data_IF_311803003546
#
_entry.id   IF_311803003546
#
_cell.length_a   1.000
_cell.length_b   1.000
_cell.length_c   1.000
_cell.angle_alpha   90.00
_cell.angle_beta   90.00
_cell.angle_gamma   90.00
#
_symmetry.space_group_name_H-M   'P 1'
#
loop_
_entity.id
_entity.type
_entity.pdbx_description
1 polymer ?
#
# COMPACT_ATOMS: atom_id res chain seq x y z
N UNK A 1 16.61 6.60 33.66
CA UNK A 1 16.73 7.34 32.43
C UNK A 1 17.87 6.39 31.57
N UNK A 2 17.16 5.52 31.12
CA UNK A 2 17.74 4.48 30.03
C UNK A 2 18.13 5.08 28.77
N UNK A 3 19.17 5.44 28.02
CA UNK A 3 19.25 5.62 26.91
C UNK A 3 18.62 5.40 25.47
N UNK A 4 17.54 6.06 25.20
CA UNK A 4 17.06 5.52 23.79
C UNK A 4 17.42 6.70 22.61
N UNK A 5 18.99 5.62 22.25
CA UNK A 5 19.78 6.10 21.27
C UNK A 5 20.16 4.58 20.20
N UNK A 6 18.72 4.53 19.89
CA UNK A 6 18.56 3.32 18.96
C UNK A 6 18.49 3.91 17.55
N UNK A 7 19.14 4.49 16.87
CA UNK A 7 18.66 4.79 15.34
C UNK A 7 17.48 3.15 14.74
N UNK A 8 16.53 3.91 14.72
CA UNK A 8 15.62 2.50 13.56
C UNK A 8 16.68 2.21 13.12
N UNK A 9 17.48 0.68 12.97
CA UNK A 9 18.26 0.42 11.36
C UNK A 9 16.77 0.18 10.80
N UNK A 10 17.09 0.72 9.51
CA UNK A 10 16.02 0.13 8.53
C UNK A 10 16.62 -0.92 7.96
N UNK A 11 16.38 -2.50 7.93
CA UNK A 11 16.97 -3.34 7.05
C UNK A 11 16.84 -3.41 5.30
N UNK A 12 15.79 -3.17 4.99
CA UNK A 12 15.51 -2.77 3.37
C UNK A 12 16.25 -1.14 2.91
N UNK A 13 16.94 -1.69 2.12
CA UNK A 13 17.48 -0.31 1.06
C UNK A 13 16.78 -0.16 0.16
N UNK A 14 16.67 1.41 -0.28
CA UNK A 14 16.19 2.21 -1.10
C UNK A 14 16.79 2.44 -1.87
N UNK A 15 16.86 1.68 -3.27
CA UNK A 15 17.28 1.60 -5.08
C UNK A 15 16.27 2.92 -5.34
N UNK A 16 15.51 3.21 -4.86
CA UNK A 16 14.96 4.46 -5.99
C UNK A 16 13.81 5.07 -4.88
N UNK A 17 13.62 6.69 -4.87
CA UNK A 17 12.98 7.31 -4.00
C UNK A 17 11.53 6.73 -3.33
N UNK A 18 11.13 7.16 -2.76
CA UNK A 18 9.82 6.64 -2.18
C UNK A 18 9.00 8.15 -2.77
N UNK A 19 7.89 7.77 -3.39
CA UNK A 19 7.41 8.54 -3.88
C UNK A 19 5.72 8.73 -3.42
N UNK A 20 5.65 10.14 -2.87
CA UNK A 20 3.64 9.72 -2.61
C UNK A 20 3.41 10.93 -2.89
N UNK A 21 1.24 11.06 -2.31
CA UNK A 21 0.85 11.96 -2.95
C UNK A 21 0.07 12.81 -1.68
N UNK A 22 0.26 13.57 -1.48
CA UNK A 22 -0.50 14.35 -0.15
C UNK A 22 -2.14 14.25 -0.40
N UNK A 23 -2.29 14.08 1.32
CA UNK A 23 -4.26 13.28 1.44
C UNK A 23 -4.75 14.72 0.43
N UNK A 24 -4.63 15.80 0.09
CA UNK A 24 -5.48 16.82 -0.18
C UNK A 24 -5.42 16.41 -1.39
N UNK A 25 -4.54 16.45 -2.05
CA UNK A 25 -4.44 15.84 -3.69
C UNK A 25 -5.00 14.78 -4.25
N UNK A 26 -4.52 13.91 -3.29
CA UNK A 26 -5.70 12.43 -3.25
C UNK A 26 -7.35 12.39 -3.33
N UNK A 27 -7.79 13.18 -2.29
CA UNK A 27 -9.03 13.42 -1.91
C UNK A 27 -9.66 14.52 -3.57
N UNK A 28 -8.97 15.16 -3.87
CA UNK A 28 -9.56 15.46 -5.48
C UNK A 28 -9.32 14.96 -6.36
N UNK A 29 -8.50 13.71 -6.46
CA UNK A 29 -8.18 13.16 -7.43
C UNK A 29 -9.47 12.65 -8.43
N UNK A 30 -9.76 12.76 -9.73
CA UNK A 30 -10.90 11.78 -10.26
C UNK A 30 -10.45 10.54 -10.86
N UNK A 31 -9.50 10.36 -11.45
CA UNK A 31 -8.48 8.99 -11.84
C UNK A 31 -7.35 8.80 -11.53
N UNK A 32 -7.59 7.81 -10.97
CA UNK A 32 -5.39 7.40 -10.60
C UNK A 32 -4.50 7.15 -12.08
N UNK A 33 -3.36 8.44 -12.31
CA UNK A 33 -2.84 8.35 -13.28
C UNK A 33 -1.46 8.09 -13.06
N UNK A 34 -0.45 8.44 -14.17
CA UNK A 34 1.03 7.40 -13.61
C UNK A 34 2.00 8.50 -13.11
N UNK A 35 2.75 7.75 -12.90
CA UNK A 35 3.93 8.28 -11.89
C UNK A 35 4.27 9.57 -12.34
N UNK A 36 4.88 9.79 -13.87
CA UNK A 36 5.05 10.27 -14.56
C UNK A 36 3.77 11.70 -14.76
N UNK A 37 2.95 11.39 -14.68
CA UNK A 37 1.78 12.56 -15.27
C UNK A 37 1.54 13.35 -13.78
N UNK A 38 1.40 12.48 -12.49
CA UNK A 38 1.17 13.38 -11.34
C UNK A 38 2.88 14.36 -11.05
N UNK A 39 3.95 13.62 -11.16
CA UNK A 39 4.99 14.24 -11.14
C UNK A 39 5.51 15.35 -12.10
N UNK A 40 5.40 15.79 -13.49
CA UNK A 40 4.99 16.85 -14.38
C UNK A 40 4.05 17.60 -13.52
N UNK A 41 3.00 17.23 -13.19
CA UNK A 41 2.22 18.11 -12.46
C UNK A 41 2.81 18.39 -10.67
N UNK A 42 3.37 18.44 -10.87
CA UNK A 42 3.88 18.38 -8.93
C UNK A 42 3.15 18.03 -8.31
N UNK A 43 2.62 17.34 -8.27
CA UNK A 43 1.30 16.45 -7.32
C UNK A 43 2.40 15.16 -6.20
N UNK A 44 2.94 14.77 -7.58
CA UNK A 44 3.85 13.47 -6.97
C UNK A 44 4.59 14.21 -6.19
N UNK A 45 5.51 13.63 -5.06
CA UNK A 45 6.87 13.92 -4.55
C UNK A 45 7.44 13.33 -3.86
N UNK A 46 8.84 13.28 -3.76
CA UNK A 46 9.45 12.61 -2.59
C UNK A 46 9.17 12.36 -1.36
N UNK A 47 8.76 11.50 -0.44
CA UNK A 47 8.56 11.23 0.87
C UNK A 47 9.41 11.75 1.84
N UNK A 48 9.01 12.98 2.61
CA UNK A 48 9.83 13.45 3.42
C UNK A 48 9.44 13.23 4.85
N UNK A 49 9.92 12.12 6.10
CA UNK A 49 9.22 11.68 7.17
C UNK A 49 9.43 12.40 8.01
N UNK A 50 10.06 13.82 7.89
CA UNK A 50 10.03 14.58 9.27
C UNK A 50 9.18 15.56 8.70
N UNK A 51 7.95 15.89 7.45
CA UNK A 51 7.41 16.47 7.26
C UNK A 51 5.73 15.30 7.23
N UNK A 52 5.81 14.16 7.21
CA UNK A 52 4.53 13.74 6.72
C UNK A 52 4.68 12.28 7.48
N UNK A 53 3.37 11.51 7.54
CA UNK A 53 2.79 10.24 7.79
C UNK A 53 2.66 9.68 6.48
N UNK A 54 3.37 8.18 6.41
CA UNK A 54 2.99 7.72 5.39
C UNK A 54 2.10 6.33 5.51
N UNK A 55 0.72 6.56 4.38
CA UNK A 55 0.21 5.66 4.43
C UNK A 55 0.60 4.31 3.17
N UNK A 56 0.99 3.10 3.29
CA UNK A 56 1.34 2.22 2.07
C UNK A 56 0.05 1.66 2.19
N UNK A 57 -0.63 2.01 1.02
CA UNK A 57 -1.64 1.27 0.38
C UNK A 57 -1.47 -0.16 -0.57
N UNK A 58 -1.77 -1.11 0.11
CA UNK A 58 -1.42 -2.71 -0.70
C UNK A 58 -3.10 -2.45 -1.13
N UNK A 59 -3.32 -3.28 -2.52
CA UNK A 59 -4.35 -3.67 -3.56
C UNK A 59 -3.88 -4.42 -4.50
N UNK A 60 -4.90 -5.06 -5.51
CA UNK A 60 -4.94 -5.71 -6.32
C UNK A 60 -5.54 -4.82 -7.51
N UNK A 61 -4.25 -5.05 -8.31
CA UNK A 61 -4.95 -4.60 -10.16
C UNK A 61 -6.51 -5.04 -10.52
N UNK A 62 -7.27 -4.83 -10.81
CA UNK A 62 -8.62 -4.20 -11.25
C UNK A 62 -8.43 -4.53 -12.67
N UNK A 63 -7.18 -4.77 -13.60
CA UNK A 63 -7.36 -5.17 -14.99
C UNK A 63 -5.69 -4.61 -15.21
N UNK A 64 -5.37 -5.57 -16.39
CA UNK A 64 -4.37 -5.57 -16.84
C UNK A 64 -3.33 -4.65 -17.07
N UNK A 65 -3.96 -3.35 -17.57
CA UNK A 65 -3.27 -2.61 -17.97
C UNK A 65 -3.78 -1.19 -17.21
N UNK A 66 -4.38 -0.96 -15.98
CA UNK A 66 -4.75 -0.21 -15.07
C UNK A 66 -5.14 -0.50 -13.83
N UNK A 67 -4.46 -0.41 -12.36
CA UNK A 67 -4.86 -0.96 -11.20
C UNK A 67 -6.46 -0.67 -11.03
N UNK A 68 -7.24 0.53 -11.13
CA UNK A 68 -8.57 0.74 -11.03
C UNK A 68 -9.12 1.80 -12.00
N UNK A 69 -9.75 0.48 -13.22
CA UNK A 69 -10.46 1.84 -14.84
C UNK A 69 -11.41 2.64 -14.01
N UNK A 70 -12.00 1.89 -13.07
CA UNK A 70 -13.47 1.85 -13.02
C UNK A 70 -13.31 3.31 -12.05
N UNK A 71 -12.01 3.83 -11.13
CA UNK A 71 -11.58 4.50 -10.13
C UNK A 71 -12.64 4.37 -8.80
N UNK A 72 -12.69 2.90 -9.15
CA UNK A 72 -13.57 2.10 -7.29
C UNK A 72 -13.19 1.66 -6.66
N UNK A 73 -11.90 1.45 -6.66
CA UNK A 73 -10.81 1.05 -5.43
C UNK A 73 -10.99 2.39 -4.99
N UNK A 74 -10.20 3.02 -5.45
CA UNK A 74 -9.85 4.53 -5.11
C UNK A 74 -10.76 5.54 -4.72
N UNK A 75 -11.87 5.29 -4.95
CA UNK A 75 -13.38 6.15 -4.48
C UNK A 75 -13.27 5.51 -2.93
N UNK A 76 -13.24 4.36 -2.61
CA UNK A 76 -13.62 3.35 -1.62
C UNK A 76 -12.13 4.30 -0.67
N UNK A 77 -11.11 3.84 -0.99
CA UNK A 77 -9.70 5.10 0.14
C UNK A 77 -10.16 6.11 -0.02
N UNK A 78 -10.72 6.82 -1.01
CA UNK A 78 -11.04 8.03 -0.69
C UNK A 78 -12.45 8.44 0.52
N UNK A 79 -13.19 7.90 0.37
CA UNK A 79 -14.68 7.44 1.67
C UNK A 79 -13.57 7.54 2.83
N UNK A 80 -12.72 6.15 3.29
CA UNK A 80 -11.91 5.65 4.63
C UNK A 80 -11.52 7.29 5.04
N UNK A 81 -10.30 7.95 3.61
CA UNK A 81 -9.66 8.78 4.49
C UNK A 81 -10.46 10.15 4.69
N UNK A 82 -11.56 10.70 4.07
CA UNK A 82 -12.20 11.27 4.10
C UNK A 82 -13.41 11.36 5.82
N UNK A 83 -13.95 10.39 6.01
CA UNK A 83 -14.19 9.41 6.88
C UNK A 83 -13.57 9.75 8.25
N UNK A 84 -12.20 10.03 8.15
CA UNK A 84 -10.99 9.39 9.08
C UNK A 84 -10.84 11.20 9.11
N UNK A 85 -10.66 11.88 8.37
CA UNK A 85 -10.52 13.42 8.17
C UNK A 85 -11.74 14.22 8.81
N UNK A 86 -12.88 13.85 9.07
CA UNK A 86 -14.27 14.23 9.76
C UNK A 86 -14.32 13.89 11.19
N UNK A 87 -13.75 12.33 11.46
CA UNK A 87 -13.93 11.72 12.61
C UNK A 87 -14.84 10.69 12.75
N UNK A 88 -15.87 10.88 11.25
CA UNK A 88 -17.20 9.62 11.43
C UNK A 88 -16.76 7.90 11.28
N UNK A 89 -15.24 7.90 10.31
CA UNK A 89 -14.57 7.15 10.44
C UNK A 89 -14.95 5.60 11.51
N UNK A 90 -15.25 4.55 11.05
CA UNK A 90 -15.86 3.57 12.22
C UNK A 90 -14.47 2.58 12.33
N UNK A 91 -13.41 2.34 13.40
CA UNK A 91 -12.47 1.16 13.25
C UNK A 91 -13.22 0.40 13.69
N UNK A 92 -13.22 -1.06 13.48
CA UNK A 92 -13.92 -2.68 13.89
C UNK A 92 -12.35 -3.18 14.03
N UNK A 93 -13.10 -4.10 15.14
CA UNK A 93 -11.35 -5.11 15.46
C UNK A 93 -11.91 -6.54 14.88
N UNK A 94 -11.64 -7.03 13.91
CA UNK A 94 -12.00 -8.63 13.56
C UNK A 94 -12.19 -9.04 14.74
N UNK A 95 -13.11 -10.45 14.31
CA UNK A 95 -13.64 -10.97 15.01
C UNK A 95 -12.73 -12.27 15.73
N UNK A 96 -11.62 -12.59 14.94
CA UNK A 96 -10.46 -13.50 15.15
C UNK A 96 -9.34 -12.66 16.30
N UNK A 97 -9.11 -11.07 15.64
CA UNK A 97 -8.79 -10.15 16.66
C UNK A 97 -8.94 -10.29 17.99
N UNK A 98 -10.37 -10.20 17.96
CA UNK A 98 -11.22 -9.48 19.54
C UNK A 98 -10.80 -11.02 20.00
N UNK A 99 -11.37 -11.73 19.94
CA UNK A 99 -10.74 -13.52 20.44
C UNK A 99 -9.55 -13.60 20.91
N UNK A 100 -8.39 -13.03 20.42
CA UNK A 100 -7.17 -13.45 20.82
C UNK A 100 -6.68 -12.57 21.38
N UNK A 101 -6.65 -11.27 21.11
CA UNK A 101 -5.94 -9.99 21.65
C UNK A 101 -6.97 -9.01 22.26
N UNK A 102 -8.31 -9.40 22.04
CA UNK A 102 -9.31 -8.47 23.13
C UNK A 102 -9.85 -7.46 21.86
N UNK A 103 -10.91 -6.43 22.57
CA UNK A 103 -11.69 -5.68 21.45
C UNK A 103 -11.12 -4.20 21.67
N UNK A 104 -9.62 -3.70 22.20
CA UNK A 104 -9.13 -2.93 21.99
C UNK A 104 -8.40 -2.70 20.22
N UNK A 105 -8.87 -1.62 19.98
CA UNK A 105 -7.89 -1.34 18.35
C UNK A 105 -7.02 -0.29 19.14
N UNK A 106 -5.74 -1.09 18.33
CA UNK A 106 -4.28 -0.07 18.09
C UNK A 106 -4.61 1.08 17.70
N UNK A 107 -5.54 1.39 15.93
CA UNK A 107 -5.70 2.51 15.62
C UNK A 107 -6.58 3.15 15.44
N UNK A 108 -7.32 4.02 16.35
CA UNK A 108 -8.47 5.04 16.59
C UNK A 108 -8.90 5.65 15.02
N UNK A 109 -9.74 5.72 14.89
CA UNK A 109 -10.90 7.06 13.94
C UNK A 109 -9.72 8.58 14.70
N UNK A 110 -9.46 8.73 15.84
CA UNK A 110 -8.79 9.92 16.49
C UNK A 110 -7.69 9.92 16.32
N UNK A 111 -7.17 8.62 16.68
CA UNK A 111 -5.04 8.79 15.66
C UNK A 111 -5.35 8.81 14.08
N UNK A 112 -6.26 8.80 13.32
CA UNK A 112 -5.60 8.96 11.82
C UNK A 112 -6.60 10.60 11.83
N UNK A 113 -7.67 11.30 12.46
CA UNK A 113 -7.94 12.14 12.22
C UNK A 113 -6.62 13.17 12.96
N UNK A 114 -6.03 13.03 13.70
CA UNK A 114 -4.61 13.39 14.40
C UNK A 114 -3.67 13.71 13.46
N UNK A 115 -3.66 12.75 12.66
CA UNK A 115 -2.32 12.94 11.43
C UNK A 115 -3.04 13.38 10.30
N UNK A 116 -4.17 13.30 9.80
CA UNK A 116 -5.18 13.75 9.03
C UNK A 116 -4.16 14.07 7.61
N UNK A 117 -4.02 15.63 8.08
CA UNK A 117 -3.54 16.43 7.03
C UNK A 117 -2.15 16.02 6.31
N UNK A 118 -1.32 15.87 7.56
CA UNK A 118 0.32 15.10 7.44
C UNK A 118 0.16 14.18 6.37
N UNK A 119 -0.95 13.31 6.35
CA UNK A 119 -0.65 11.84 5.54
C UNK A 119 -0.76 12.14 4.37
N UNK A 120 0.52 11.20 3.48
CA UNK A 120 0.64 10.93 2.12
C UNK A 120 0.87 9.48 1.45
N UNK A 121 0.18 9.46 0.49
CA UNK A 121 -0.33 8.08 0.59
C UNK A 121 1.02 7.80 -0.53
N UNK A 122 1.14 6.28 -0.16
CA UNK A 122 1.92 5.23 -1.42
C UNK A 122 1.03 4.55 -2.03
N UNK A 123 1.13 4.66 -3.66
CA UNK A 123 -0.12 4.00 -4.25
C UNK A 123 0.61 3.56 -5.55
N UNK A 124 1.28 2.33 -5.88
CA UNK A 124 2.26 1.77 -6.41
C UNK A 124 1.86 1.90 -7.80
N UNK A 125 0.89 2.53 -8.64
CA UNK A 125 0.30 3.00 -9.96
C UNK A 125 1.02 4.35 -9.81
N UNK A 126 0.85 5.11 -9.15
CA UNK A 126 1.62 6.70 -9.20
C UNK A 126 2.99 6.46 -8.83
N UNK A 127 3.09 5.83 -7.30
CA UNK A 127 4.76 5.85 -6.43
C UNK A 127 5.69 5.16 -7.69
N UNK A 128 5.45 3.91 -8.61
CA UNK A 128 6.52 3.58 -9.34
C UNK A 128 5.73 4.18 -11.23
N UNK A 129 7.18 4.35 -11.30
CA UNK A 129 7.18 4.45 -12.72
C UNK A 129 6.88 3.22 -13.61
N UNK A 130 5.96 4.20 -14.97
CA UNK A 130 5.32 3.30 -15.64
C UNK A 130 5.12 2.90 -17.10
N UNK A 131 5.89 1.83 -17.48
CA UNK A 131 6.75 1.15 -19.12
C UNK A 131 5.74 1.99 -19.97
N UNK A 132 4.58 2.62 -20.08
CA UNK A 132 3.42 2.55 -20.84
C UNK A 132 2.97 4.61 -21.27
N UNK A 133 3.97 4.74 -20.33
CA UNK A 133 4.06 6.65 -20.76
C UNK A 133 4.92 6.83 -22.24
N UNK A 134 4.66 7.40 -23.03
CA UNK A 134 4.83 7.84 -24.94
C UNK A 134 6.41 8.79 -24.83
N UNK A 135 7.15 7.34 -23.97
CA UNK A 135 8.44 8.34 -24.21
C UNK A 135 9.61 6.75 -25.49
N UNK A 136 10.42 7.88 -26.02
CA UNK A 136 11.58 7.76 -27.09
C UNK A 136 12.80 6.82 -26.72
N UNK A 137 13.17 5.93 -27.42
CA UNK A 137 14.09 4.70 -26.49
C UNK A 137 14.83 4.65 -25.51
N UNK A 138 15.98 5.39 -25.43
CA UNK A 138 16.72 6.12 -24.49
C UNK A 138 15.72 6.59 -23.30
N UNK A 139 14.80 7.57 -22.97
CA UNK A 139 14.34 7.57 -22.08
C UNK A 139 13.13 5.97 -21.80
N UNK A 140 13.15 5.61 -22.76
CA UNK A 140 12.52 4.05 -22.21
C UNK A 140 13.19 3.10 -21.46
N UNK A 141 14.66 3.18 -21.84
CA UNK A 141 15.58 2.55 -21.11
C UNK A 141 15.57 2.88 -19.69
N UNK A 142 15.90 4.34 -19.59
CA UNK A 142 15.95 4.94 -18.21
C UNK A 142 14.33 4.79 -17.29
N UNK A 143 13.60 4.42 -17.74
CA UNK A 143 12.41 4.15 -17.10
C UNK A 143 11.71 2.79 -16.41
N UNK A 144 13.13 2.03 -17.55
CA UNK A 144 12.39 0.69 -17.17
C UNK A 144 13.68 0.44 -16.24
N UNK A 145 14.58 0.90 -16.15
CA UNK A 145 15.73 0.81 -14.66
C UNK A 145 15.26 1.15 -13.32
N UNK A 146 14.35 2.83 -13.69
CA UNK A 146 13.87 3.07 -12.35
C UNK A 146 12.34 2.77 -12.03
N UNK A 147 11.81 2.44 -12.93
CA UNK A 147 10.62 0.98 -12.51
C UNK A 147 11.27 -0.37 -11.88
N UNK A 148 12.20 -0.38 -12.45
CA UNK A 148 12.97 -2.00 -11.59
C UNK A 148 13.19 -1.75 -10.35
N UNK A 149 13.82 -0.24 -9.92
CA UNK A 149 14.97 -0.24 -8.56
C UNK A 149 13.76 0.53 -7.78
N UNK A 150 12.11 0.97 -8.18
CA UNK A 150 11.06 1.05 -7.52
C UNK A 150 10.57 0.06 -7.14
N UNK A 151 10.34 -0.83 -8.04
CA UNK A 151 9.97 -2.29 -7.31
C UNK A 151 10.52 -3.50 -6.40
N UNK A 152 11.85 -3.04 -6.73
CA UNK A 152 12.20 -3.60 -5.75
C UNK A 152 13.09 -3.10 -4.74
N UNK A 153 12.35 -1.52 -4.29
CA UNK A 153 12.48 -0.82 -3.40
C UNK A 153 11.30 -0.53 -2.09
N UNK A 154 10.43 -1.78 -2.63
CA UNK A 154 8.61 -1.89 -2.26
C UNK A 154 9.22 -2.59 -0.75
N UNK A 155 9.76 -3.51 -0.15
CA UNK A 155 9.83 -3.76 1.07
C UNK A 155 10.66 -2.88 1.87
N UNK A 156 11.30 -1.49 1.63
CA UNK A 156 11.70 -0.36 2.28
C UNK A 156 10.37 0.43 2.20
N UNK A 157 9.58 0.49 1.32
CA UNK A 157 8.46 1.32 1.59
C UNK A 157 7.95 1.21 2.51
N UNK A 158 7.32 -0.02 2.59
CA UNK A 158 6.59 -0.92 3.22
C UNK A 158 6.82 -0.79 4.95
N UNK A 159 8.10 -0.77 5.17
CA UNK A 159 9.28 -1.08 6.37
C UNK A 159 9.06 0.47 6.90
N UNK A 160 9.48 1.26 5.76
CA UNK A 160 9.44 3.01 6.31
C UNK A 160 8.06 3.85 6.71
N UNK A 161 6.75 2.68 6.22
CA UNK A 161 5.82 3.48 6.17
C UNK A 161 5.02 3.51 7.75
N UNK A 162 4.30 4.78 7.97
CA UNK A 162 3.88 4.40 9.54
C UNK A 162 2.45 3.53 9.33
N UNK A 163 1.53 3.96 8.53
CA UNK A 163 0.47 2.90 8.40
C UNK A 163 0.43 2.15 7.03
N UNK A 164 -0.18 0.88 7.05
CA UNK A 164 -0.56 -0.07 6.13
C UNK A 164 -1.92 -0.41 6.00
N UNK A 165 -2.10 0.12 4.75
CA UNK A 165 -3.89 -0.19 4.07
C UNK A 165 -3.71 -1.12 3.36
N UNK A 166 -4.60 -2.16 3.74
CA UNK A 166 -5.30 -3.25 2.43
C UNK A 166 -6.35 -2.51 2.01
N UNK A 167 -6.19 -2.24 0.76
CA UNK A 167 -7.40 -1.72 -0.38
C UNK A 167 -8.35 -2.81 -0.89
N UNK A 168 -8.90 -3.19 -0.35
CA UNK A 168 -9.44 -4.81 -1.03
C UNK A 168 -11.23 -4.68 -0.82
N UNK A 169 -11.73 -3.58 -1.60
CA UNK A 169 -13.43 -3.32 -1.45
C UNK A 169 -13.54 -4.67 -2.93
N UNK A 170 -14.97 -5.12 -2.87
CA UNK A 170 -15.52 -5.83 -3.90
C UNK A 170 -15.99 -5.38 -4.49
N UNK A 171 -15.08 -5.74 -5.86
CA UNK A 171 -15.06 -5.31 -7.47
C UNK A 171 -15.31 -6.13 -8.00
N UNK A 172 -15.73 -5.88 -9.79
CA UNK A 172 -15.10 -6.93 -10.80
C UNK A 172 -14.01 -6.68 -11.22
N UNK A 173 -13.26 -7.50 -11.32
CA UNK A 173 -11.79 -6.82 -12.49
C UNK A 173 -12.66 -7.22 -14.08
N UNK A 174 -12.17 -5.85 -14.56
CA UNK A 174 -12.63 -5.66 -15.62
C UNK A 174 -12.00 -6.25 -17.25
N UNK A 175 -11.03 -7.41 -17.00
CA UNK A 175 -10.55 -7.87 -18.33
C UNK A 175 -10.83 -9.83 -17.98
N UNK A 176 -11.44 -9.77 -16.82
CA UNK A 176 -11.53 -11.72 -16.23
C UNK A 176 -13.19 -11.75 -16.07
N UNK A 177 -14.13 -12.08 -16.97
CA UNK A 177 -15.36 -12.66 -16.19
C UNK A 177 -15.77 -12.89 -14.76
N UNK A 178 -16.26 -12.98 -14.02
CA UNK A 178 -16.52 -13.52 -12.96
C UNK A 178 -15.70 -13.84 -11.76
N UNK A 179 -14.65 -12.66 -12.46
CA UNK A 179 -13.56 -12.57 -11.21
C UNK A 179 -13.43 -11.04 -10.11
N UNK A 180 -13.29 -11.43 -8.90
CA UNK A 180 -13.29 -10.39 -8.21
C UNK A 180 -12.14 -9.80 -7.64
N UNK A 181 -11.98 -8.47 -7.59
CA UNK A 181 -10.86 -7.92 -6.52
C UNK A 181 -11.27 -7.69 -5.10
N UNK A 182 -11.12 -8.48 -4.23
CA UNK A 182 -11.53 -8.25 -2.72
C UNK A 182 -10.34 -8.72 -2.00
N UNK A 183 -10.74 -8.80 -0.46
CA UNK A 183 -10.17 -9.35 0.24
C UNK A 183 -9.34 -10.98 0.27
N UNK A 184 -10.19 -11.99 -0.02
CA UNK A 184 -9.66 -12.86 -0.24
C UNK A 184 -9.01 -13.45 -1.73
N UNK A 185 -9.44 -12.69 -2.97
CA UNK A 185 -8.14 -12.41 -3.99
C UNK A 185 -7.05 -11.66 -3.91
N UNK A 186 -7.34 -10.43 -3.29
CA UNK A 186 -5.92 -9.95 -2.45
C UNK A 186 -4.72 -10.80 -1.97
N UNK A 187 -5.08 -11.55 -0.78
CA UNK A 187 -4.34 -12.13 -0.11
C UNK A 187 -3.63 -13.29 -0.90
N UNK A 188 -4.18 -13.94 -1.82
CA UNK A 188 -3.43 -14.63 -3.01
C UNK A 188 -2.30 -14.05 -4.21
N UNK A 189 -2.26 -13.21 -3.89
CA UNK A 189 -1.11 -12.34 -4.89
C UNK A 189 0.39 -12.33 -4.12
N UNK A 190 1.31 -12.83 -4.81
CA UNK A 190 2.98 -13.28 -3.82
C UNK A 190 3.23 -11.33 -3.69
N UNK A 191 3.44 -10.57 -4.64
CA UNK A 191 3.38 -9.22 -3.71
C UNK A 191 2.62 -8.78 -2.32
N UNK A 192 1.59 -8.68 -2.60
CA UNK A 192 0.43 -8.38 -1.36
C UNK A 192 0.94 -9.33 -0.62
N UNK A 193 1.45 -10.41 -0.44
CA UNK A 193 1.93 -11.30 0.28
C UNK A 193 3.14 -11.02 0.88
N UNK A 194 3.79 -10.17 0.08
CA UNK A 194 5.67 -10.00 0.67
C UNK A 194 5.44 -9.06 1.02
N UNK A 195 4.63 -7.67 0.93
CA UNK A 195 4.14 -6.85 1.69
C UNK A 195 3.83 -6.90 2.77
N UNK A 196 2.63 -7.75 3.08
CA UNK A 196 2.43 -8.13 4.43
C UNK A 196 3.43 -8.75 5.24
N UNK A 197 4.18 -9.28 4.76
CA UNK A 197 5.10 -10.19 5.18
C UNK A 197 6.34 -9.30 5.89
N UNK A 198 6.63 -8.80 5.06
CA UNK A 198 7.56 -7.05 5.43
C UNK A 198 6.91 -6.78 6.62
N UNK A 199 5.60 -6.32 6.29
CA UNK A 199 4.64 -5.57 7.84
C UNK A 199 5.10 -5.73 8.76
N UNK A 200 4.51 -7.33 8.87
CA UNK A 200 4.36 -7.92 10.46
C UNK A 200 5.71 -8.68 10.63
N UNK A 201 6.87 -8.21 10.08
CA UNK A 201 8.33 -8.49 10.38
C UNK A 201 9.16 -7.15 11.25
N UNK A 202 8.59 -6.27 10.09
CA UNK A 202 9.00 -4.83 10.38
C UNK A 202 9.02 -4.04 11.89
N UNK A 203 10.03 -3.22 12.43
CA UNK A 203 9.77 -2.67 13.57
C UNK A 203 8.61 -1.79 14.33
N UNK A 204 8.08 -1.65 15.20
CA UNK A 204 6.59 -1.07 15.37
C UNK A 204 5.47 -1.62 15.34
N UNK A 205 4.36 -0.31 15.80
CA UNK A 205 2.70 -1.43 15.11
C UNK A 205 2.69 -2.26 14.06
N UNK A 206 2.35 -3.54 14.41
CA UNK A 206 1.98 -4.69 13.37
C UNK A 206 0.83 -4.54 12.67
N UNK A 207 0.02 -3.78 13.17
CA UNK A 207 -1.73 -3.92 12.88
C UNK A 207 -1.79 -3.67 11.46
N UNK A 208 -2.59 -3.71 10.45
CA UNK A 208 -2.64 -3.80 9.17
C UNK A 208 -4.33 -3.23 9.43
N UNK A 209 -4.59 -2.50 8.45
CA UNK A 209 -5.97 -1.96 8.47
C UNK A 209 -6.20 -1.82 6.86
N UNK A 210 -7.88 -2.98 7.18
CA UNK A 210 -8.28 -3.26 6.13
C UNK A 210 -9.65 -2.52 5.96
N UNK A 211 -9.26 -1.90 4.30
CA UNK A 211 -10.58 -1.08 3.88
C UNK A 211 -11.05 -2.18 2.74
N UNK A 212 -12.62 -2.03 3.02
CA UNK A 212 -13.16 -2.74 1.88
C UNK A 212 -14.94 -1.61 2.15
N UNK A 213 -15.35 -2.44 0.74
CA UNK A 213 -16.69 -1.67 0.72
C UNK A 213 -17.90 -0.65 2.12
N UNK A 214 -17.77 0.76 1.46
CA UNK A 214 -18.88 1.22 2.79
C UNK A 214 -18.18 1.93 3.32
N UNK A 215 -17.16 1.98 3.62
CA UNK A 215 -16.09 2.86 3.95
C UNK A 215 -15.74 2.15 5.50
N UNK A 216 -16.14 1.38 5.87
CA UNK A 216 -15.37 0.23 7.05
C UNK A 216 -13.88 0.11 6.88
N UNK A 217 -13.39 0.06 7.97
CA UNK A 217 -11.77 0.22 8.21
C UNK A 217 -11.88 -1.22 9.59
N UNK A 218 -11.01 -2.16 8.82
CA UNK A 218 -10.93 -3.48 10.05
C UNK A 218 -9.48 -3.57 10.88
N UNK A 219 -9.53 -3.52 11.57
CA UNK A 219 -7.99 -3.99 11.98
C UNK A 219 -7.51 -5.43 12.42
N UNK A 220 -6.65 -6.00 11.25
CA UNK A 220 -6.48 -7.18 11.34
C UNK A 220 -5.42 -7.89 11.78
N UNK A 221 -5.39 -8.98 12.66
CA UNK A 221 -3.99 -9.74 13.36
C UNK A 221 -3.16 -9.78 12.16
N UNK A 222 -2.19 -10.46 12.20
CA UNK A 222 -0.77 -11.04 11.75
C UNK A 222 -1.50 -12.78 11.75
N UNK A 223 -2.04 -13.03 12.21
CA UNK A 223 -2.37 -14.77 12.13
C UNK A 223 -2.89 -14.87 11.03
N UNK A 224 -3.83 -14.46 10.23
CA UNK A 224 -4.06 -14.60 9.33
C UNK A 224 -3.43 -15.03 8.33
N UNK A 225 -2.15 -14.93 7.95
CA UNK A 225 -0.97 -14.84 7.34
C UNK A 225 0.37 -15.59 7.58
N UNK A 226 0.14 -16.08 8.78
CA UNK A 226 1.56 -17.00 8.98
C UNK A 226 1.88 -18.16 8.05
N UNK A 227 0.73 -18.53 7.74
CA UNK A 227 0.64 -19.94 6.37
C UNK A 227 0.76 -20.09 5.80
N UNK A 228 0.67 -18.54 5.28
CA UNK A 228 0.68 -18.21 3.51
C UNK A 228 1.49 -17.43 2.98
N UNK A 229 2.94 -17.87 2.81
CA UNK A 229 4.32 -18.03 2.16
C UNK A 229 3.77 -16.87 0.80
N UNK A 230 4.98 -15.78 1.01
CA UNK A 230 4.67 -14.93 -0.38
C UNK A 230 5.37 -15.33 -1.69
N UNK A 231 6.16 -17.10 -1.35
CA UNK A 231 6.65 -17.68 -2.44
C UNK A 231 5.63 -18.58 -3.27
N UNK A 232 4.24 -18.56 -2.52
CA UNK A 232 3.40 -19.79 -2.63
C UNK A 232 2.12 -18.59 -3.46
N UNK A 233 2.38 -17.28 -3.77
CA UNK A 233 1.29 -16.75 -4.28
C UNK A 233 1.03 -16.66 -5.88
N UNK A 234 0.26 -15.98 -6.11
CA UNK A 234 -0.32 -15.78 -7.64
C UNK A 234 0.89 -14.50 -7.87
N UNK A 235 1.48 -14.72 -8.90
CA UNK A 235 2.16 -13.39 -9.93
C UNK A 235 1.51 -13.34 -11.01
N UNK A 236 1.58 -12.00 -11.55
CA UNK A 236 0.81 -11.55 -12.92
C UNK A 236 2.54 -11.78 -13.40
N UNK A 237 3.42 -11.71 -13.48
CA UNK A 237 5.08 -12.10 -14.22
C UNK A 237 5.16 -12.83 -13.60
N UNK A 238 5.62 -14.36 -13.77
CA UNK A 238 6.51 -15.51 -12.45
C UNK A 238 8.01 -14.97 -12.69
N UNK A 239 8.49 -14.54 -13.44
CA UNK A 239 9.86 -13.84 -12.90
C UNK A 239 9.68 -13.22 -11.49
N UNK A 240 8.85 -12.16 -11.25
CA UNK A 240 8.92 -11.88 -10.23
C UNK A 240 8.69 -12.31 -8.74
N UNK A 241 8.86 -13.66 -8.93
CA UNK A 241 9.11 -14.90 -7.68
C UNK A 241 10.05 -14.71 -7.27
N UNK A 242 11.23 -14.94 -7.78
CA UNK A 242 12.48 -14.89 -7.57
C UNK A 242 13.01 -14.06 -6.58
N UNK A 243 12.59 -12.45 -7.32
CA UNK A 243 12.68 -11.44 -6.42
C UNK A 243 11.89 -11.40 -5.08
N UNK A 244 10.96 -11.97 -5.13
CA UNK A 244 9.86 -11.79 -3.73
C UNK A 244 10.59 -13.08 -2.96
N UNK A 245 10.68 -14.24 -3.26
CA UNK A 245 11.67 -15.52 -2.57
C UNK A 245 12.78 -14.85 -2.05
N UNK A 246 13.84 -13.95 -2.71
CA UNK A 246 15.02 -13.37 -2.06
C UNK A 246 15.00 -12.51 -1.03
N UNK A 247 13.69 -12.22 -0.69
CA UNK A 247 13.29 -10.93 0.56
C UNK A 247 12.88 -11.83 1.66
N UNK A 248 12.54 -13.00 1.48
CA UNK A 248 11.88 -13.27 2.73
C UNK A 248 12.89 -15.21 3.22
N UNK A 249 13.94 -15.12 2.18
CA UNK A 249 15.27 -15.83 1.96
C UNK A 249 16.32 -15.43 3.26
N UNK A 250 16.31 -13.74 3.61
CA UNK A 250 17.27 -12.95 3.84
C UNK A 250 16.86 -12.66 5.64
#
# INVERSE_FOLDING_TARGET
RASLGGQSQFVFETTFPMYTVRISDVLSMTAVRAHQDLKADGVLVAFDPICGVAVFVSHQWASRRHPDPAFAQFKTLQEILRNALDGSLRVEVDMRRAVQEGLRTTVTASDLQVVGESLSVWYDYFAVPQLQSRAGASVAHDLSSDMHNAVMSIPAYVERSDLFLILAPEIEHADVPDAFVNYPSWKRRGWCRLERTVRILSPGAKHMLLATTGGLLQEMTSFDYVFESAGDGNFAVEADKESVMLVIAA
#
